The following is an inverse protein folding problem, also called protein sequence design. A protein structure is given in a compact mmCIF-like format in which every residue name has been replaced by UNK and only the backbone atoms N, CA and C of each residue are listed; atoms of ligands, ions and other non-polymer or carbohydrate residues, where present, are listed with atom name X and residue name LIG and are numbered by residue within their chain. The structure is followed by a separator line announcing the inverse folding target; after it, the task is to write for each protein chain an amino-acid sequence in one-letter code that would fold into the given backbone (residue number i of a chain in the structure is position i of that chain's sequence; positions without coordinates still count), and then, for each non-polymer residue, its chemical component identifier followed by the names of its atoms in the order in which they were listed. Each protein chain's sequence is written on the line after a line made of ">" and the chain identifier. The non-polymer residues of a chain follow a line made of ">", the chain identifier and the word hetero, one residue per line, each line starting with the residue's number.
data_IF_239869754034
#
_entry.id   IF_239869754034
#
_cell.length_a   1.000
_cell.length_b   1.000
_cell.length_c   1.000
_cell.angle_alpha   90.00
_cell.angle_beta   90.00
_cell.angle_gamma   90.00
#
_symmetry.space_group_name_H-M   'P 1'
#
loop_
_entity.id
_entity.type
_entity.pdbx_description
1 polymer ?
#
# COMPACT_ATOMS: atom_id res chain seq x y z
N UNK A 1 -46.63 41.90 35.15
CA UNK A 1 -47.93 41.43 34.04
C UNK A 1 -47.61 40.88 33.15
N UNK A 2 -47.76 39.99 32.19
CA UNK A 2 -47.78 39.45 31.24
C UNK A 2 -46.21 38.77 30.60
N UNK A 3 -46.81 36.95 31.71
CA UNK A 3 -46.06 35.97 30.17
C UNK A 3 -45.82 35.71 29.37
N UNK A 4 -45.13 35.72 28.11
CA UNK A 4 -45.75 35.18 26.89
C UNK A 4 -44.67 34.01 26.28
N UNK A 5 -45.25 32.39 26.92
CA UNK A 5 -44.30 31.28 26.44
C UNK A 5 -43.96 30.98 24.86
N UNK A 6 -42.38 30.97 24.64
CA UNK A 6 -42.72 30.20 22.99
C UNK A 6 -42.71 28.43 23.63
N UNK A 7 -42.94 27.93 23.05
CA UNK A 7 -43.06 26.89 23.08
C UNK A 7 -41.97 26.17 21.82
N UNK A 8 -40.92 25.52 22.11
CA UNK A 8 -39.64 25.50 20.60
C UNK A 8 -39.87 23.86 20.29
N UNK A 9 -40.83 23.36 19.32
CA UNK A 9 -40.94 22.47 18.80
C UNK A 9 -39.58 21.60 18.18
N UNK A 10 -38.65 20.61 18.70
CA UNK A 10 -37.58 20.13 18.39
C UNK A 10 -38.38 19.09 17.29
N UNK A 11 -37.62 19.51 16.13
CA UNK A 11 -38.19 18.31 15.06
C UNK A 11 -37.09 17.05 15.38
N UNK A 12 -36.65 16.62 14.92
CA UNK A 12 -36.09 15.35 15.20
C UNK A 12 -36.01 14.71 14.01
N UNK A 13 -34.46 15.13 13.32
CA UNK A 13 -34.67 14.28 12.31
C UNK A 13 -33.54 13.27 12.59
N UNK A 14 -34.21 11.72 12.24
CA UNK A 14 -33.93 10.41 12.63
C UNK A 14 -33.27 10.18 10.90
N UNK A 15 -31.87 10.25 10.95
CA UNK A 15 -30.68 9.96 9.82
C UNK A 15 -30.71 8.18 10.31
N UNK A 16 -31.08 7.73 9.36
CA UNK A 16 -31.10 6.21 9.07
C UNK A 16 -29.69 5.94 8.66
N UNK A 17 -28.93 5.58 9.12
CA UNK A 17 -27.74 5.62 8.77
C UNK A 17 -27.51 4.08 8.00
N UNK A 18 -27.78 4.09 7.11
CA UNK A 18 -27.81 2.37 6.25
C UNK A 18 -26.33 2.28 6.01
N UNK A 19 -25.48 1.09 7.49
CA UNK A 19 -24.65 0.50 6.98
C UNK A 19 -24.16 0.17 5.81
N UNK A 20 -23.29 0.12 4.78
CA UNK A 20 -22.64 -0.64 4.10
C UNK A 20 -21.63 -1.68 4.22
N UNK A 21 -22.68 -2.48 4.49
CA UNK A 21 -21.83 -3.38 4.42
C UNK A 21 -20.83 -4.45 3.18
N UNK A 22 -19.70 -4.07 3.96
CA UNK A 22 -17.85 -4.48 2.85
C UNK A 22 -18.07 -6.09 2.60
N UNK A 23 -18.91 -6.63 1.46
CA UNK A 23 -18.12 -7.99 1.46
C UNK A 23 -17.57 -8.27 0.73
N UNK A 24 -16.01 -8.94 1.70
CA UNK A 24 -14.42 -8.90 1.08
C UNK A 24 -14.19 -10.41 0.61
N UNK A 25 -14.44 -10.60 -0.42
CA UNK A 25 -13.79 -11.64 -1.30
C UNK A 25 -12.42 -11.81 -0.96
N UNK A 26 -11.17 -13.26 -1.18
CA UNK A 26 -9.75 -12.75 -1.05
C UNK A 26 -9.19 -11.95 -2.09
N UNK A 27 -10.18 -11.51 -3.13
CA UNK A 27 -9.17 -10.97 -4.10
C UNK A 27 -9.69 -9.34 -4.53
N UNK A 28 -9.61 -9.01 -3.77
CA UNK A 28 -9.45 -7.40 -3.97
C UNK A 28 -10.67 -6.54 -4.76
N UNK A 29 -11.51 -6.94 -4.43
CA UNK A 29 -12.44 -6.52 -5.28
C UNK A 29 -13.34 -5.12 -4.67
N UNK A 30 -13.39 -4.19 -5.78
CA UNK A 30 -14.21 -2.52 -5.36
C UNK A 30 -15.28 -2.88 -4.47
N UNK A 31 -15.29 -2.06 -3.82
CA UNK A 31 -16.52 -2.20 -3.01
C UNK A 31 -17.58 -1.53 -3.68
N UNK A 32 -18.69 -2.25 -3.94
CA UNK A 32 -19.35 -1.59 -4.74
C UNK A 32 -20.97 -1.27 -3.86
N UNK A 33 -21.76 0.22 -3.33
CA UNK A 33 -21.98 0.91 -2.57
C UNK A 33 -23.69 -0.09 -2.43
N UNK A 34 -24.26 -0.09 -1.16
CA UNK A 34 -25.51 -0.95 -1.95
C UNK A 34 -26.23 -0.02 -2.25
N UNK A 35 -27.06 -1.20 -3.41
CA UNK A 35 -27.95 -0.83 -4.06
C UNK A 35 -29.31 -0.22 -3.38
N UNK A 36 -29.30 0.68 -4.23
CA UNK A 36 -31.18 1.51 -3.63
C UNK A 36 -31.75 0.19 -4.62
N UNK A 37 -33.31 0.18 -4.11
CA UNK A 37 -34.22 -0.92 -4.28
C UNK A 37 -34.01 -1.89 -5.42
N UNK A 38 -33.78 -3.54 -5.54
CA UNK A 38 -33.48 -3.76 -6.53
C UNK A 38 -34.31 -3.50 -7.58
N UNK A 39 -33.32 -2.92 -9.11
CA UNK A 39 -33.75 -3.47 -10.64
C UNK A 39 -33.43 -4.70 -10.76
N UNK A 40 -34.39 -5.27 -11.80
CA UNK A 40 -34.42 -6.96 -11.72
C UNK A 40 -32.75 -6.71 -12.35
N UNK A 41 -32.07 -7.77 -12.07
CA UNK A 41 -30.71 -7.82 -12.28
C UNK A 41 -30.43 -7.84 -13.73
N UNK A 42 -29.49 -7.04 -14.43
CA UNK A 42 -29.31 -7.18 -15.75
C UNK A 42 -28.35 -8.34 -15.30
N UNK A 43 -28.34 -9.52 -16.38
CA UNK A 43 -27.16 -10.53 -16.08
C UNK A 43 -25.80 -9.70 -16.41
N UNK A 44 -25.33 -10.73 -15.84
CA UNK A 44 -23.32 -9.72 -15.64
C UNK A 44 -23.01 -9.86 -17.20
N UNK A 45 -22.86 -8.82 -17.47
CA UNK A 45 -22.33 -8.53 -19.08
C UNK A 45 -20.71 -9.40 -18.98
N UNK A 46 -20.57 -9.82 -20.06
CA UNK A 46 -19.24 -10.80 -20.28
C UNK A 46 -18.72 -9.59 -21.36
N UNK A 47 -17.25 -8.95 -20.96
CA UNK A 47 -16.26 -8.07 -21.98
C UNK A 47 -15.55 -9.14 -22.28
N UNK A 48 -15.01 -8.57 -23.19
CA UNK A 48 -13.31 -9.22 -24.42
C UNK A 48 -12.39 -7.91 -23.86
N UNK A 49 -11.15 -8.64 -23.59
CA UNK A 49 -10.09 -7.73 -23.48
C UNK A 49 -8.77 -8.36 -23.77
N UNK A 50 -8.29 -7.75 -24.14
CA UNK A 50 -6.69 -8.20 -24.93
C UNK A 50 -5.99 -8.54 -23.41
N UNK A 51 -5.53 -9.73 -23.74
CA UNK A 51 -4.14 -10.22 -22.39
C UNK A 51 -3.13 -10.57 -23.36
N UNK A 52 -2.14 -9.93 -22.83
CA UNK A 52 -0.84 -10.45 -23.38
C UNK A 52 -0.27 -11.35 -22.60
N UNK A 53 0.74 -11.90 -23.30
CA UNK A 53 1.13 -12.97 -22.57
C UNK A 53 1.84 -12.76 -21.26
N UNK A 54 1.46 -13.40 -20.40
CA UNK A 54 1.72 -13.70 -18.80
C UNK A 54 3.06 -14.12 -18.48
N UNK A 55 3.07 -13.68 -17.50
CA UNK A 55 4.96 -14.01 -17.16
C UNK A 55 6.04 -13.72 -17.61
N UNK A 56 5.72 -12.46 -17.95
CA UNK A 56 7.16 -11.46 -18.35
C UNK A 56 7.49 -11.09 -17.53
N UNK A 57 8.57 -11.28 -16.42
CA UNK A 57 8.90 -10.79 -15.25
C UNK A 57 10.36 -9.80 -15.79
N UNK A 58 10.91 -9.61 -17.02
CA UNK A 58 12.30 -8.97 -17.13
C UNK A 58 12.95 -9.24 -16.44
N UNK A 59 13.46 -8.14 -15.80
CA UNK A 59 14.68 -8.14 -14.23
C UNK A 59 14.19 -8.35 -12.98
N UNK A 60 12.80 -8.33 -13.07
CA UNK A 60 11.72 -8.21 -11.76
C UNK A 60 12.38 -9.86 -10.72
N UNK A 61 12.63 -10.05 -9.63
CA UNK A 61 12.62 -11.08 -9.30
C UNK A 61 10.86 -11.59 -8.86
N UNK A 62 10.57 -12.55 -9.42
CA UNK A 62 9.01 -12.76 -8.57
C UNK A 62 9.13 -12.83 -6.92
N UNK A 63 10.08 -13.13 -6.02
CA UNK A 63 10.08 -13.07 -5.15
C UNK A 63 11.56 -13.18 -4.33
N UNK A 64 11.66 -11.85 -3.70
CA UNK A 64 12.57 -11.29 -3.32
C UNK A 64 12.28 -11.48 -1.50
N UNK A 65 13.34 -12.46 -0.88
CA UNK A 65 13.20 -12.58 0.50
C UNK A 65 13.97 -12.27 1.09
N UNK A 66 13.49 -11.48 2.29
CA UNK A 66 14.22 -10.67 3.70
C UNK A 66 15.45 -11.65 4.01
N UNK A 67 15.01 -13.34 4.17
CA UNK A 67 16.52 -13.62 4.52
C UNK A 67 17.41 -13.47 3.78
N UNK A 68 17.29 -13.65 2.55
CA UNK A 68 18.33 -13.57 1.53
C UNK A 68 19.00 -12.15 1.27
N UNK A 69 17.89 -10.95 1.74
CA UNK A 69 18.57 -9.39 1.70
C UNK A 69 19.52 -9.80 2.61
N UNK A 70 18.91 -10.29 4.00
CA UNK A 70 20.02 -9.92 5.21
C UNK A 70 21.24 -10.92 5.24
N UNK A 71 21.06 -12.06 4.27
CA UNK A 71 22.24 -12.52 4.12
C UNK A 71 23.51 -12.12 2.94
N UNK A 72 22.93 -11.03 1.74
CA UNK A 72 23.91 -10.32 1.04
C UNK A 72 24.23 -9.01 1.84
N UNK A 73 23.45 -8.93 2.66
CA UNK A 73 23.97 -7.63 3.13
C UNK A 73 24.70 -7.61 4.59
N UNK A 74 25.12 -8.88 5.45
CA UNK A 74 25.60 -9.59 6.49
C UNK A 74 26.62 -8.57 6.97
N UNK A 75 26.20 -7.86 8.37
CA UNK A 75 27.57 -7.00 8.71
C UNK A 75 27.35 -5.49 8.56
N UNK A 76 26.32 -5.05 7.24
CA UNK A 76 26.27 -3.84 6.93
C UNK A 76 24.76 -3.33 7.65
N UNK A 77 24.74 -2.37 8.22
CA UNK A 77 23.60 -1.64 8.84
C UNK A 77 22.93 -0.70 7.91
N UNK A 78 23.51 -0.50 6.82
CA UNK A 78 22.73 0.36 6.15
C UNK A 78 23.44 -0.13 4.51
N UNK A 79 21.95 -0.32 4.22
CA UNK A 79 21.76 -0.92 2.74
C UNK A 79 20.81 -0.46 1.75
N UNK A 80 20.62 -0.83 0.81
CA UNK A 80 19.16 -0.55 -0.38
C UNK A 80 19.39 -0.72 -1.09
N UNK A 81 18.17 -2.08 -1.66
CA UNK A 81 18.37 -2.78 -2.85
C UNK A 81 16.88 -2.23 -3.63
N UNK A 82 16.75 -1.87 -5.07
CA UNK A 82 15.98 -1.54 -5.88
C UNK A 82 14.72 -3.38 -5.99
N UNK A 83 13.88 -3.23 -5.04
CA UNK A 83 12.84 -4.47 -5.37
C UNK A 83 11.85 -4.36 -6.43
N UNK A 84 11.22 -3.64 -6.90
CA UNK A 84 10.33 -2.72 -7.71
C UNK A 84 10.93 -1.97 -8.95
N UNK A 85 11.10 -2.16 -9.76
CA UNK A 85 11.58 -0.80 -11.42
C UNK A 85 10.36 -1.66 -12.49
N UNK A 86 9.97 -0.99 -12.79
CA UNK A 86 8.51 -0.77 -13.56
C UNK A 86 8.28 0.00 -14.39
N UNK A 87 7.33 0.74 -14.74
CA UNK A 87 6.54 1.31 -15.33
C UNK A 87 5.82 2.36 -14.29
N UNK A 88 5.13 2.08 -13.44
CA UNK A 88 4.78 2.68 -12.23
C UNK A 88 5.20 2.69 -11.15
N UNK A 89 6.10 1.94 -10.50
CA UNK A 89 6.82 1.93 -9.69
C UNK A 89 8.43 1.89 -9.46
N UNK A 90 8.98 2.41 -8.71
CA UNK A 90 10.66 2.35 -8.11
C UNK A 90 10.23 2.53 -6.85
N UNK A 91 10.91 1.33 -5.85
CA UNK A 91 10.73 0.70 -5.03
C UNK A 91 12.02 0.22 -4.64
N UNK A 92 12.85 0.34 -3.15
CA UNK A 92 13.95 -0.10 -2.93
C UNK A 92 13.71 -0.64 -1.08
N UNK A 93 13.81 -1.70 -0.85
CA UNK A 93 13.98 -2.26 0.49
C UNK A 93 15.36 -1.85 0.74
N UNK A 94 15.27 -1.11 2.37
CA UNK A 94 16.91 -0.23 2.81
C UNK A 94 16.52 -0.89 4.28
N UNK A 95 18.14 -0.62 4.31
CA UNK A 95 18.32 -0.78 6.28
C UNK A 95 19.04 0.38 6.41
N UNK A 96 18.88 0.51 7.71
CA UNK A 96 19.70 1.64 8.53
C UNK A 96 19.64 1.59 9.68
N UNK A 97 21.15 1.70 10.50
CA UNK A 97 21.66 1.79 12.09
C UNK A 97 20.40 2.72 12.64
N UNK A 98 20.44 2.90 13.90
CA UNK A 98 20.03 4.29 14.58
C UNK A 98 20.89 4.96 14.63
N UNK A 99 19.95 6.34 14.49
CA UNK A 99 20.25 7.15 14.02
C UNK A 99 20.48 7.90 12.81
N UNK A 100 20.42 6.88 11.58
CA UNK A 100 20.43 6.96 9.77
C UNK A 100 19.61 7.76 10.05
N UNK A 101 19.71 8.84 9.13
CA UNK A 101 18.57 9.77 8.40
C UNK A 101 18.04 10.07 7.22
N UNK A 102 16.94 10.04 6.95
CA UNK A 102 16.67 10.77 5.15
C UNK A 102 16.38 12.25 5.98
N UNK A 103 17.36 12.99 4.79
CA UNK A 103 17.44 14.47 5.17
C UNK A 103 15.73 14.66 4.48
N UNK A 104 15.42 16.51 5.04
CA UNK A 104 14.66 16.72 4.42
C UNK A 104 14.36 16.97 2.66
N UNK A 105 13.24 16.42 2.43
CA UNK A 105 12.86 16.44 1.27
C UNK A 105 11.44 16.07 0.62
N UNK A 106 10.68 16.42 -0.52
CA UNK A 106 9.92 16.50 -1.03
C UNK A 106 9.46 15.33 -2.39
N UNK A 107 8.31 15.12 -2.74
CA UNK A 107 7.94 14.57 -4.03
C UNK A 107 6.98 15.29 -4.89
N UNK A 108 7.65 16.19 -5.87
CA UNK A 108 6.68 17.87 -6.39
C UNK A 108 5.52 16.93 -6.89
N UNK A 109 5.71 16.01 -7.29
CA UNK A 109 4.51 15.45 -8.22
C UNK A 109 3.59 14.17 -8.36
N UNK A 110 4.32 13.77 -7.46
CA UNK A 110 3.83 12.11 -7.05
C UNK A 110 3.59 11.52 -4.81
N UNK A 111 2.78 11.29 -4.92
CA UNK A 111 3.19 10.78 -3.28
C UNK A 111 4.27 9.58 -3.39
N UNK A 112 4.61 9.72 -2.03
CA UNK A 112 5.61 8.46 -1.41
C UNK A 112 4.96 7.78 -0.59
N UNK A 113 5.38 6.66 -0.04
CA UNK A 113 4.99 6.08 1.02
C UNK A 113 5.79 4.86 1.34
N UNK A 114 5.99 5.13 2.76
CA UNK A 114 7.26 3.68 3.81
C UNK A 114 6.21 2.62 4.30
N UNK A 115 6.76 1.58 3.99
CA UNK A 115 6.38 0.33 4.84
C UNK A 115 7.34 0.02 5.85
N UNK A 116 7.36 -0.24 7.22
CA UNK A 116 8.30 -0.61 8.16
C UNK A 116 8.20 -1.61 8.52
N UNK A 117 8.69 -2.66 8.01
CA UNK A 117 9.08 -4.44 7.99
C UNK A 117 9.57 -4.27 9.29
N UNK A 118 10.85 -3.90 10.28
CA UNK A 118 11.56 -4.03 11.07
C UNK A 118 11.83 -2.65 12.11
N UNK A 119 12.44 -2.52 13.02
CA UNK A 119 12.62 -1.87 13.97
C UNK A 119 11.51 -0.79 14.20
N UNK A 120 11.70 0.97 13.94
CA UNK A 120 11.34 2.02 14.22
C UNK A 120 12.09 2.97 13.64
N UNK A 121 11.20 4.26 12.83
CA UNK A 121 11.53 5.64 12.74
C UNK A 121 10.64 6.27 13.16
N UNK A 122 11.19 7.57 13.23
CA UNK A 122 10.17 8.78 12.97
C UNK A 122 9.98 9.27 12.14
N UNK A 123 8.88 10.11 11.49
CA UNK A 123 8.77 10.85 10.44
C UNK A 123 8.69 12.19 10.76
N UNK A 124 8.96 13.13 10.70
CA UNK A 124 8.70 14.61 10.65
C UNK A 124 8.00 15.40 9.05
N UNK A 125 6.89 15.67 8.93
CA UNK A 125 6.35 16.14 8.13
C UNK A 125 5.51 17.32 8.38
N UNK A 126 6.13 18.10 7.25
CA UNK A 126 5.73 19.47 7.21
C UNK A 126 4.33 19.65 7.33
N UNK A 127 3.69 20.60 7.76
CA UNK A 127 1.86 20.72 8.27
C UNK A 127 1.43 19.91 9.28
N UNK A 128 2.17 19.20 9.97
CA UNK A 128 1.94 18.07 11.05
C UNK A 128 2.46 18.89 12.37
N UNK A 129 2.01 18.86 13.75
CA UNK A 129 2.32 19.26 14.86
C UNK A 129 3.45 18.38 15.46
N UNK A 130 3.03 16.87 15.39
CA UNK A 130 3.64 15.84 16.36
C UNK A 130 4.12 15.31 14.87
N UNK A 131 5.56 14.73 15.17
CA UNK A 131 6.29 13.18 14.52
C UNK A 131 5.41 11.99 14.60
N UNK A 132 5.06 11.37 13.30
CA UNK A 132 4.86 9.92 13.75
C UNK A 132 6.47 9.10 14.03
N UNK A 133 6.16 8.04 14.88
CA UNK A 133 6.45 7.09 15.49
C UNK A 133 6.16 5.81 14.44
N UNK A 134 6.72 5.43 13.76
CA UNK A 134 6.50 4.59 12.85
C UNK A 134 7.52 3.71 13.30
N UNK A 135 6.62 2.15 13.81
CA UNK A 135 7.40 0.68 14.07
C UNK A 135 6.95 -0.28 13.21
N UNK A 136 7.31 -1.60 13.33
CA UNK A 136 6.88 -2.63 12.50
C UNK A 136 5.43 -2.44 12.02
N UNK A 137 5.19 -2.99 10.42
CA UNK A 137 3.44 -3.03 10.61
C UNK A 137 2.79 -1.52 10.08
N UNK A 138 4.05 -0.38 10.11
CA UNK A 138 3.47 0.78 9.97
C UNK A 138 3.84 0.92 8.43
N UNK A 139 2.53 2.03 7.50
CA UNK A 139 2.71 2.47 6.48
C UNK A 139 2.50 4.36 6.84
N UNK A 140 3.46 4.52 6.35
CA UNK A 140 3.69 6.23 6.09
C UNK A 140 3.10 6.24 5.34
N UNK A 141 2.53 7.46 4.48
CA UNK A 141 1.90 7.78 4.07
C UNK A 141 2.42 9.27 3.30
N UNK A 142 2.46 9.78 2.46
CA UNK A 142 3.28 11.37 2.90
C UNK A 142 2.65 11.77 1.07
N UNK A 143 1.75 13.10 1.29
CA UNK A 143 1.42 13.25 -0.28
C UNK A 143 2.31 14.44 -0.94
N UNK A 144 1.85 14.77 -2.22
CA UNK A 144 3.19 15.45 -2.99
C UNK A 144 3.37 16.69 -2.40
N UNK A 145 4.69 17.23 -2.81
CA UNK A 145 4.62 18.83 -2.05
C UNK A 145 4.50 18.97 -0.31
N UNK A 146 4.34 17.89 -0.07
CA UNK A 146 5.03 17.74 1.48
C UNK A 146 6.17 17.17 1.81
N UNK A 147 7.06 18.47 2.60
CA UNK A 147 8.03 18.16 3.09
C UNK A 147 8.51 17.57 4.65
N UNK A 148 9.18 16.42 4.10
CA UNK A 148 9.67 15.34 4.98
C UNK A 148 11.00 15.02 5.50
N UNK A 149 11.51 14.70 6.53
CA UNK A 149 12.53 14.07 6.63
C UNK A 149 12.01 12.92 7.89
N UNK A 150 13.15 11.72 7.99
CA UNK A 150 12.56 11.23 8.52
C UNK A 150 13.92 10.13 9.23
N UNK A 151 14.07 9.42 10.31
CA UNK A 151 15.04 9.24 11.18
C UNK A 151 14.66 7.75 11.67
N UNK A 152 15.23 6.97 11.82
CA UNK A 152 16.16 5.16 12.54
C UNK A 152 15.99 5.62 14.04
N UNK A 153 15.22 5.59 15.21
CA UNK A 153 15.22 6.08 16.49
C UNK A 153 15.29 4.54 17.65
N UNK A 154 15.13 3.80 17.12
CA UNK A 154 15.15 2.40 17.89
C UNK A 154 16.73 1.80 18.04
N UNK A 155 16.99 0.92 19.17
CA UNK A 155 18.19 0.17 19.83
C UNK A 155 18.62 -0.36 18.53
N UNK A 156 17.78 -1.20 17.72
CA UNK A 156 17.87 -2.04 16.69
C UNK A 156 18.49 -1.42 15.33
N UNK A 157 19.02 -1.67 14.30
CA UNK A 157 18.72 -1.15 12.78
C UNK A 157 16.92 -1.29 11.90
N UNK A 158 16.50 0.01 11.32
CA UNK A 158 15.10 -0.51 10.83
C UNK A 158 15.59 -1.31 9.25
N UNK A 159 14.18 -1.83 9.04
CA UNK A 159 14.26 -2.14 7.56
C UNK A 159 13.14 -1.73 7.42
N UNK A 160 12.74 -1.02 6.17
CA UNK A 160 11.93 -0.90 5.53
C UNK A 160 11.86 -0.81 3.91
N UNK A 161 10.54 -0.78 3.54
CA UNK A 161 10.20 -0.93 2.11
C UNK A 161 9.91 0.77 1.29
N UNK A 162 10.78 1.34 0.50
CA UNK A 162 9.88 2.93 -0.08
C UNK A 162 9.64 3.05 -0.70
N UNK A 163 8.37 3.53 -1.51
CA UNK A 163 7.44 2.75 -2.19
C UNK A 163 7.65 4.19 -3.24
N UNK A 164 8.17 4.85 -4.31
CA UNK A 164 7.73 5.82 -5.18
C UNK A 164 6.92 5.44 -6.66
N UNK A 165 6.64 6.25 -6.80
CA UNK A 165 5.90 6.07 -8.44
C UNK A 165 7.14 5.87 -9.29
N UNK A 166 7.14 5.68 -10.65
CA UNK A 166 8.39 5.35 -11.24
C UNK A 166 8.94 6.83 -11.96
N UNK A 167 9.88 7.33 -12.10
CA UNK A 167 10.47 8.68 -12.80
C UNK A 167 10.56 9.91 -11.65
N UNK A 168 10.18 9.58 -10.05
CA UNK A 168 9.78 10.44 -9.42
C UNK A 168 11.15 11.52 -9.46
N UNK A 169 10.47 12.56 -9.49
CA UNK A 169 11.41 13.61 -8.45
C UNK A 169 11.75 13.91 -7.42
N UNK A 170 12.95 14.00 -6.73
CA UNK A 170 13.20 14.66 -5.33
C UNK A 170 13.60 16.33 -5.56
N UNK A 171 12.63 16.71 -4.51
CA UNK A 171 13.22 18.03 -4.08
C UNK A 171 13.65 18.26 -3.13
N UNK A 172 15.38 19.02 -2.84
CA UNK A 172 15.56 19.47 -1.32
C UNK A 172 16.03 20.55 -1.05
N UNK A 173 15.74 20.93 0.10
CA UNK A 173 15.66 22.71 0.76
C UNK A 173 17.17 23.39 0.11
N UNK A 174 17.60 24.44 -0.63
CA UNK A 174 18.79 24.18 -0.54
C UNK A 174 19.81 25.10 0.41
N UNK A 175 18.88 25.08 1.44
CA UNK A 175 19.45 25.30 2.65
C UNK A 175 20.26 23.95 3.27
N UNK A 176 19.81 22.67 2.82
CA UNK A 176 20.16 21.67 3.48
C UNK A 176 21.45 21.01 2.98
N UNK A 177 22.43 20.44 3.39
CA UNK A 177 23.65 19.29 2.90
C UNK A 177 22.89 18.86 1.75
N UNK A 178 23.37 18.82 0.29
CA UNK A 178 23.04 18.11 -0.81
C UNK A 178 23.01 16.12 -0.48
N UNK A 179 22.20 15.68 -0.50
CA UNK A 179 22.72 14.11 -0.29
C UNK A 179 23.85 13.76 -0.74
N UNK A 180 24.63 12.70 -0.67
CA UNK A 180 25.80 12.55 -1.52
C UNK A 180 25.47 11.46 -2.38
N UNK A 181 24.28 10.64 -2.44
CA UNK A 181 23.51 9.78 -3.46
C UNK A 181 22.79 11.11 -4.72
N UNK A 182 23.24 12.39 -4.67
CA UNK A 182 22.49 13.28 -5.32
C UNK A 182 23.26 14.54 -6.19
N UNK A 183 24.59 13.84 -6.47
CA UNK A 183 25.48 14.55 -6.97
C UNK A 183 24.74 15.66 -8.52
N UNK A 184 25.10 16.55 -8.85
CA UNK A 184 24.74 17.42 -9.52
C UNK A 184 23.56 18.10 -9.43
N UNK A 185 22.53 18.43 -7.93
CA UNK A 185 21.70 19.16 -8.00
C UNK A 185 22.03 20.88 -8.68
N UNK A 186 20.65 20.98 -9.11
CA UNK A 186 20.72 22.77 -9.37
C UNK A 186 19.90 23.21 -8.63
N UNK A 187 20.22 24.82 -7.98
CA UNK A 187 19.38 25.23 -6.83
C UNK A 187 18.56 25.78 -7.82
N UNK A 188 16.97 25.36 -7.65
CA UNK A 188 16.29 26.22 -8.79
C UNK A 188 14.93 26.91 -7.43
N UNK A 189 14.25 28.06 -8.08
CA UNK A 189 13.20 27.98 -7.55
C UNK A 189 12.29 27.49 -8.18
N UNK A 190 11.34 26.67 -6.92
CA UNK A 190 10.13 25.97 -7.16
C UNK A 190 8.86 26.81 -8.25
N UNK A 191 8.50 27.16 -9.22
CA UNK A 191 7.34 27.69 -9.54
C UNK A 191 6.57 26.39 -9.60
N UNK A 192 5.45 26.78 -8.46
CA UNK A 192 4.68 25.27 -8.33
C UNK A 192 2.95 26.25 -8.49
N UNK A 193 1.98 25.84 -9.75
CA UNK A 193 0.65 26.47 -9.81
C UNK A 193 -0.19 25.08 -9.25
N UNK A 194 0.18 23.71 -9.00
CA UNK A 194 -0.54 22.70 -8.21
C UNK A 194 -0.23 23.03 -6.88
N UNK A 195 -2.15 22.57 -6.53
CA UNK A 195 -2.05 22.32 -4.51
C UNK A 195 -1.21 21.34 -4.30
N UNK A 196 -0.85 21.39 -2.73
CA UNK A 196 -0.19 20.48 -2.18
C UNK A 196 -1.68 19.48 -2.03
N UNK A 197 -0.51 18.42 -2.21
CA UNK A 197 -1.35 16.92 -2.05
C UNK A 197 -1.81 16.57 -0.34
N UNK A 198 -2.99 15.85 -0.44
CA UNK A 198 -3.53 16.25 1.06
C UNK A 198 -4.35 14.78 1.29
N UNK A 199 -4.42 14.54 2.79
CA UNK A 199 -5.46 13.55 2.84
C UNK A 199 -6.92 13.08 2.76
N UNK A 200 -7.25 12.32 1.91
CA UNK A 200 -8.91 12.51 1.45
C UNK A 200 -8.76 10.94 1.23
N UNK A 201 -10.10 10.96 1.71
CA UNK A 201 -10.90 9.43 1.52
C UNK A 201 -10.33 8.85 3.09
N UNK A 202 -9.21 7.36 2.08
CA UNK A 202 -8.57 6.17 3.24
C UNK A 202 -7.52 6.92 3.41
N UNK A 203 -6.40 8.08 2.69
CA UNK A 203 -5.75 8.30 3.16
C UNK A 203 -5.03 9.07 4.49
N UNK A 204 -4.57 8.29 5.10
CA UNK A 204 -3.68 9.16 6.07
C UNK A 204 -2.32 9.21 6.08
N UNK A 205 -1.70 9.83 7.26
CA UNK A 205 -0.24 10.24 7.49
C UNK A 205 0.31 8.57 7.96
N UNK A 206 -0.52 7.92 8.93
CA UNK A 206 0.32 7.01 9.37
C UNK A 206 -1.15 5.83 9.77
N UNK A 207 -0.86 4.47 9.19
CA UNK A 207 -1.62 3.31 9.43
C UNK A 207 -0.29 2.12 10.22
N UNK A 208 -0.31 1.71 11.36
CA UNK A 208 -0.22 0.73 11.87
C UNK A 208 -1.12 -0.83 11.27
N UNK A 209 -0.80 -1.31 10.68
CA UNK A 209 -1.16 -2.45 10.09
C UNK A 209 -1.67 -3.75 11.14
N UNK A 210 -0.75 -3.67 11.57
CA UNK A 210 -0.94 -4.63 12.87
C UNK A 210 -2.04 -4.27 14.00
N UNK A 211 -2.49 -3.31 13.98
CA UNK A 211 -3.78 -2.62 14.99
C UNK A 211 -5.16 -3.42 14.51
N UNK A 212 -4.89 -3.59 12.82
CA UNK A 212 -5.83 -4.12 12.30
C UNK A 212 -5.99 -5.84 12.95
N UNK A 213 -5.15 -6.18 13.08
CA UNK A 213 -5.52 -7.45 13.94
C UNK A 213 -6.70 -7.98 14.92
N UNK A 214 -6.68 -6.50 15.74
CA UNK A 214 -7.68 -6.49 16.69
C UNK A 214 -9.11 -6.01 16.00
N UNK A 215 -9.18 -5.65 15.00
CA UNK A 215 -10.67 -5.18 14.53
C UNK A 215 -10.63 -5.40 12.79
N UNK A 216 -11.00 -6.93 13.03
CA UNK A 216 -11.42 -7.44 11.47
C UNK A 216 -12.15 -6.34 10.78
N UNK A 217 -12.63 -5.07 11.25
CA UNK A 217 -13.37 -4.60 10.15
C UNK A 217 -12.15 -3.55 9.01
N UNK A 218 -11.10 -3.59 9.89
CA UNK A 218 -10.17 -2.90 8.57
C UNK A 218 -9.47 -4.36 7.78
N UNK A 219 -10.34 -5.59 7.55
CA UNK A 219 -9.31 -6.69 6.81
C UNK A 219 -9.93 -6.27 5.34
N UNK A 220 -8.65 -5.94 4.73
CA UNK A 220 -9.12 -5.30 3.16
C UNK A 220 -9.14 -3.85 3.12
N UNK A 221 -8.56 -2.65 4.00
CA UNK A 221 -8.75 -1.35 3.64
C UNK A 221 -7.59 -1.21 2.98
N UNK A 222 -8.61 -0.18 2.10
CA UNK A 222 -7.56 1.07 1.69
C UNK A 222 -6.24 1.64 2.49
N UNK A 223 -4.98 1.47 2.11
CA UNK A 223 -4.34 2.59 3.29
C UNK A 223 -3.54 3.87 2.52
N UNK A 224 -3.17 3.61 1.10
CA UNK A 224 -3.01 4.25 0.04
C UNK A 224 -3.62 4.64 -1.29
N UNK A 225 -4.21 5.18 -1.47
CA UNK A 225 -5.25 5.43 -2.98
C UNK A 225 -5.15 7.00 -3.53
N UNK A 226 -4.64 7.27 -4.75
CA UNK A 226 -4.69 8.81 -5.70
C UNK A 226 -4.82 7.79 -6.94
N UNK A 227 -4.36 8.93 -7.69
CA UNK A 227 -4.55 8.73 -9.34
C UNK A 227 -3.66 8.08 -9.98
N UNK A 228 -2.02 7.78 -8.90
CA UNK A 228 -1.28 7.07 -9.34
C UNK A 228 -0.70 5.73 -8.91
N UNK A 229 -1.21 5.57 -7.39
CA UNK A 229 -0.71 4.79 -6.46
C UNK A 229 -1.87 4.36 -5.56
N UNK A 230 -1.93 2.96 -5.35
CA UNK A 230 -2.76 1.56 -4.69
C UNK A 230 -2.47 1.21 -3.84
N UNK A 231 -2.20 1.12 -2.77
CA UNK A 231 -2.21 0.11 -1.61
C UNK A 231 -3.31 -0.39 -0.84
N UNK A 232 -3.63 -1.69 -0.43
CA UNK A 232 -4.31 -2.21 0.24
C UNK A 232 -3.93 -3.14 1.08
N UNK A 233 -4.28 -3.07 2.57
CA UNK A 233 -3.81 -3.94 3.55
C UNK A 233 -4.95 -5.07 3.45
N UNK A 234 -4.53 -6.24 3.41
CA UNK A 234 -5.08 -7.54 3.14
C UNK A 234 -5.19 -8.76 3.96
N UNK A 235 -6.08 -8.91 5.49
CA UNK A 235 -5.81 -9.90 6.10
C UNK A 235 -6.74 -10.94 6.50
N UNK A 236 -5.70 -11.99 6.56
CA UNK A 236 -6.60 -13.55 7.02
C UNK A 236 -6.49 -13.49 8.14
N UNK A 237 -7.54 -14.04 8.83
CA UNK A 237 -7.94 -13.93 10.33
C UNK A 237 -8.01 -15.70 10.43
N UNK A 238 -7.33 -16.38 11.52
CA UNK A 238 -7.76 -17.52 11.58
C UNK A 238 -9.02 -18.15 12.22
N UNK A 239 -10.27 -17.59 12.46
CA UNK A 239 -11.60 -17.58 12.33
C UNK A 239 -12.51 -17.06 11.00
N UNK A 240 -11.60 -16.26 10.15
CA UNK A 240 -12.16 -15.90 8.78
C UNK A 240 -11.44 -16.14 7.65
N UNK A 241 -11.05 -16.62 7.71
CA UNK A 241 -9.72 -17.46 6.63
C UNK A 241 -10.94 -18.83 5.83
N UNK A 242 -11.19 -18.11 4.64
CA UNK A 242 -12.04 -19.06 4.13
C UNK A 242 -11.68 -20.58 3.22
N UNK A 243 -12.24 -21.68 4.01
CA UNK A 243 -12.04 -22.86 3.44
C UNK A 243 -11.03 -22.82 2.08
N UNK A 244 -9.93 -23.47 1.66
CA UNK A 244 -9.57 -23.69 0.67
C UNK A 244 -10.15 -23.71 -0.26
N UNK A 245 -10.68 -23.53 -1.39
CA UNK A 245 -11.60 -23.81 -2.40
C UNK A 245 -10.68 -23.60 -3.68
N UNK A 246 -10.87 -25.03 -4.23
CA UNK A 246 -9.62 -25.14 -4.93
C UNK A 246 -10.57 -24.92 -6.77
N UNK A 247 -11.70 -24.49 -6.58
CA UNK A 247 -12.08 -23.60 -7.74
C UNK A 247 -11.90 -22.55 -7.74
N UNK A 248 -10.82 -21.63 -7.01
CA UNK A 248 -10.47 -20.27 -6.79
C UNK A 248 -9.76 -20.15 -8.31
N UNK A 249 -10.24 -19.07 -9.04
CA UNK A 249 -9.32 -19.16 -10.48
C UNK A 249 -8.59 -17.99 -10.16
N UNK A 250 -8.40 -17.58 -9.44
CA UNK A 250 -7.60 -16.33 -9.47
C UNK A 250 -7.95 -15.39 -9.98
N UNK A 251 -7.09 -14.61 -10.40
CA UNK A 251 -6.83 -12.83 -11.99
C UNK A 251 -5.89 -12.46 -12.06
N UNK A 252 -5.60 -11.23 -12.95
CA UNK A 252 -4.63 -11.07 -13.89
C UNK A 252 -5.53 -9.48 -13.76
N UNK A 253 -4.58 -8.61 -13.89
CA UNK A 253 -4.47 -6.78 -14.01
C UNK A 253 -3.57 -6.79 -15.69
N UNK A 254 -4.31 -6.13 -16.83
CA UNK A 254 -4.13 -5.81 -17.72
C UNK A 254 -3.14 -4.77 -18.40
N UNK A 255 -3.12 -3.57 -17.44
CA UNK A 255 -2.46 -2.37 -17.24
C UNK A 255 -1.63 -2.20 -16.64
N UNK A 256 -0.90 -2.86 -15.30
CA UNK A 256 -0.57 -2.94 -14.03
C UNK A 256 -0.17 -3.64 -13.79
N UNK A 257 0.95 -3.92 -13.32
CA UNK A 257 1.57 -4.86 -12.35
C UNK A 257 1.31 -4.92 -10.89
N UNK A 258 0.64 -5.95 -10.15
CA UNK A 258 0.88 -5.90 -8.56
C UNK A 258 1.93 -6.49 -8.41
N UNK A 259 2.35 -5.92 -6.54
CA UNK A 259 3.10 -6.64 -5.94
C UNK A 259 2.96 -6.16 -4.72
N UNK A 260 3.73 -7.12 -3.72
CA UNK A 260 3.43 -7.80 -2.35
C UNK A 260 4.18 -7.37 -1.35
N UNK A 261 4.25 -6.61 -0.27
CA UNK A 261 4.69 -6.65 1.06
C UNK A 261 4.13 -7.75 1.66
N UNK A 262 4.86 -8.17 2.48
CA UNK A 262 4.51 -9.59 3.62
C UNK A 262 4.40 -9.23 4.60
N UNK A 263 3.67 -8.67 5.12
CA UNK A 263 3.36 -7.44 6.62
C UNK A 263 3.19 -8.33 8.04
N UNK A 264 2.75 -10.03 7.78
CA UNK A 264 2.64 -10.58 9.25
C UNK A 264 2.64 -12.27 8.41
N UNK A 265 2.87 -13.09 9.08
CA UNK A 265 2.77 -14.87 8.58
C UNK A 265 3.24 -14.83 6.98
N UNK A 266 2.61 -15.87 6.64
CA UNK A 266 3.03 -16.35 5.36
C UNK A 266 1.83 -16.18 4.58
N UNK A 267 2.05 -16.20 3.11
CA UNK A 267 0.98 -16.17 1.90
C UNK A 267 1.38 -17.02 1.09
N UNK A 268 0.80 -17.91 0.37
CA UNK A 268 0.99 -18.71 -0.87
C UNK A 268 0.44 -18.45 -1.78
N UNK A 269 1.47 -18.54 -2.95
CA UNK A 269 1.19 -17.91 -4.13
C UNK A 269 0.94 -18.81 -5.19
N UNK A 270 0.55 -18.85 -6.17
CA UNK A 270 0.44 -19.45 -7.67
C UNK A 270 0.60 -18.75 -8.44
N UNK A 271 1.46 -18.85 -9.40
CA UNK A 271 1.78 -17.21 -10.25
C UNK A 271 1.97 -18.51 -11.78
N UNK A 272 1.25 -17.64 -13.04
CA UNK A 272 1.26 -17.91 -14.13
C UNK A 272 3.02 -18.14 -14.59
N UNK A 273 3.56 -19.21 -14.99
CA UNK A 273 4.53 -19.80 -15.16
C UNK A 273 5.89 -19.70 -14.50
N UNK A 274 5.05 -19.74 -12.77
CA UNK A 274 6.31 -20.13 -11.94
C UNK A 274 5.65 -20.82 -10.73
N UNK A 275 4.63 -21.45 -10.64
CA UNK A 275 4.03 -22.22 -9.95
C UNK A 275 3.15 -21.34 -8.44
N UNK A 276 3.22 -22.89 -7.89
CA UNK A 276 3.28 -22.36 -6.15
C UNK A 276 4.57 -22.56 -5.44
N UNK A 277 4.22 -21.22 -4.52
CA UNK A 277 5.17 -20.78 -3.68
C UNK A 277 4.71 -20.26 -2.10
N UNK A 278 5.48 -19.93 -1.21
CA UNK A 278 5.00 -19.78 0.15
C UNK A 278 6.25 -18.06 0.04
N UNK A 279 5.43 -16.94 0.28
CA UNK A 279 6.41 -16.01 1.48
C UNK A 279 6.00 -15.78 2.48
N UNK A 280 6.82 -15.27 3.31
CA UNK A 280 7.22 -14.88 4.26
C UNK A 280 6.73 -13.44 4.94
N UNK A 281 6.49 -13.20 6.05
CA UNK A 281 6.88 -11.62 6.72
C UNK A 281 8.39 -10.91 6.11
N UNK A 282 7.99 -9.96 5.88
CA UNK A 282 9.15 -8.88 4.81
C UNK A 282 9.59 -9.55 3.65
N UNK A 283 8.98 -10.33 2.97
CA UNK A 283 9.31 -10.71 1.80
C UNK A 283 8.32 -9.81 0.71
N UNK A 284 8.86 -9.59 -0.62
CA UNK A 284 8.27 -8.84 -1.74
C UNK A 284 8.13 -9.78 -3.10
N UNK A 285 7.25 -9.57 -3.07
CA UNK A 285 6.38 -10.68 -4.23
C UNK A 285 6.13 -9.39 -5.68
N UNK A 286 6.24 -9.41 -6.48
CA UNK A 286 6.30 -8.97 -7.97
C UNK A 286 5.71 -9.88 -8.99
N UNK A 287 4.13 -9.11 -9.32
CA UNK A 287 3.13 -9.93 -10.86
C UNK A 287 3.73 -9.09 -11.41
N UNK A 288 3.85 -9.18 -13.13
CA UNK A 288 3.81 -8.31 -14.14
C UNK A 288 2.28 -8.23 -14.84
N UNK A 289 1.87 -6.84 -15.56
CA UNK A 289 0.63 -7.00 -16.22
C UNK A 289 0.20 -8.13 -16.89
N UNK A 290 -0.25 -8.64 -17.11
CA UNK A 290 -1.29 -9.93 -17.77
C UNK A 290 -1.19 -11.25 -17.65
N UNK A 291 -0.63 -10.98 -16.31
CA UNK A 291 0.24 -12.89 -15.76
C UNK A 291 -0.95 -13.12 -14.55
N UNK A 292 -1.60 -14.20 -14.85
CA UNK A 292 -2.63 -14.96 -14.11
C UNK A 292 -1.70 -15.29 -12.58
N UNK A 293 -2.76 -14.71 -11.59
CA UNK A 293 -2.31 -15.33 -10.01
C UNK A 293 -3.08 -15.52 -9.14
N UNK A 294 -2.80 -16.56 -8.43
CA UNK A 294 -4.04 -16.00 -6.88
C UNK A 294 -2.86 -16.16 -5.34
N UNK A 295 -3.36 -15.81 -4.47
CA UNK A 295 -2.78 -15.71 -3.36
C UNK A 295 -3.96 -16.42 -2.56
N UNK A 296 -2.74 -16.70 -1.40
CA UNK A 296 -3.75 -17.54 -0.37
C UNK A 296 -2.96 -17.33 0.79
N UNK A 297 -3.93 -16.88 2.00
CA UNK A 297 -3.36 -17.00 3.58
C UNK A 297 -2.97 -18.53 3.84
N UNK A 298 -1.41 -18.57 3.94
CA UNK A 298 -1.34 -19.71 4.81
C UNK A 298 -0.19 -19.43 6.39
N UNK A 299 0.27 -20.84 6.56
CA UNK A 299 0.40 -20.65 7.80
C UNK A 299 -0.90 -21.21 8.67
N UNK A 300 -0.17 -20.99 10.61
CA UNK A 300 -1.13 -21.30 11.67
C UNK A 300 -1.69 -20.53 12.06
N UNK A 301 -1.60 -19.36 11.89
CA UNK A 301 -2.07 -17.79 12.21
C UNK A 301 -2.60 -16.65 11.48
N UNK A 302 -2.65 -15.62 12.00
CA UNK A 302 -3.66 -14.27 10.99
C UNK A 302 -2.09 -14.18 9.96
N UNK A 303 -2.59 -13.39 8.98
CA UNK A 303 -1.81 -13.19 7.65
C UNK A 303 -2.25 -11.89 7.39
N UNK A 304 -1.01 -11.30 6.59
CA UNK A 304 -1.30 -9.82 6.28
C UNK A 304 -0.37 -9.79 5.10
N UNK A 305 -0.76 -9.12 3.48
CA UNK A 305 -0.15 -8.54 2.86
C UNK A 305 -0.38 -7.27 2.24
N UNK A 306 0.66 -6.29 1.85
CA UNK A 306 -0.20 -4.95 1.87
C UNK A 306 -0.01 -5.14 0.32
N UNK A 307 -1.20 -5.45 -0.64
CA UNK A 307 -0.67 -5.29 -2.06
C UNK A 307 -0.80 -4.05 -2.89
N UNK A 308 0.01 -3.78 -3.27
CA UNK A 308 0.40 -2.61 -4.41
C UNK A 308 0.20 -2.75 -5.54
N UNK A 309 -0.56 -1.43 -6.34
CA UNK A 309 -0.62 -1.33 -7.79
C UNK A 309 -0.76 0.03 -8.18
N UNK A 310 -0.79 0.33 -9.69
CA UNK A 310 -0.99 1.67 -10.20
C UNK A 310 -2.63 2.07 -10.06
N UNK A 311 -2.84 3.13 -10.39
CA UNK A 311 -4.18 3.72 -10.23
C UNK A 311 -5.18 2.98 -11.01
N UNK A 312 -5.05 1.98 -12.41
CA UNK A 312 -5.46 1.64 -13.03
C UNK A 312 -5.53 0.39 -12.44
N UNK A 313 -6.21 -0.04 -11.29
CA UNK A 313 -6.21 -1.47 -10.88
C UNK A 313 -7.95 -2.09 -11.00
N UNK A 314 -7.58 -3.04 -12.13
CA UNK A 314 -9.02 -3.47 -12.40
C UNK A 314 -8.63 -5.52 -12.86
N UNK A 315 -9.10 -5.95 -11.85
CA UNK A 315 -8.68 -7.05 -11.76
C UNK A 315 -9.81 -7.58 -12.73
N UNK A 316 -9.52 -8.90 -13.54
CA UNK A 316 -9.93 -9.67 -14.67
C UNK A 316 -9.97 -10.90 -14.24
N UNK A 317 -11.10 -11.48 -13.64
CA UNK A 317 -11.22 -13.08 -13.72
C UNK A 317 -10.98 -14.06 -14.96
N UNK A 318 -10.32 -15.27 -14.87
CA UNK A 318 -10.31 -16.05 -15.74
C UNK A 318 -11.64 -16.57 -15.41
N UNK A 319 -12.41 -16.69 -16.48
CA UNK A 319 -13.88 -17.63 -16.51
C UNK A 319 -13.14 -18.99 -16.77
N UNK A 320 -13.41 -20.17 -15.99
CA UNK A 320 -13.04 -21.40 -16.70
C UNK A 320 -13.73 -21.97 -18.66
N UNK A 321 -12.83 -22.27 -18.91
CA UNK A 321 -13.31 -23.25 -20.19
C UNK A 321 -13.66 -24.45 -20.46
#
# INVERSE_FOLDING_TARGET
>A
MNRLHRAAAALGVLICSAGAATVFTQQGQITVPPAAAAAPATPPRQWWVNKDKGGQFGKHAVHVKLADLKARHKGQANWSEVVVNDENYHSTYNSGAPGTKITPRMRPDTREFFVVVEGEMRFTLEGQAEPIAAKRGSVVNIPKKVMYSAEVIGAVPALWVDANQANFKTLVPAAEPKPSQTQGHTVMKIGTTFPVGVYAGNNKPHFNLWDAEKDPKFAGQNVVQDDHMWAQAIWGFEKNLPAYNPNDKGHFHVGTAEWWVIMKGQIRHNIETVGDFTSNEGDVVYVPPSTWHATRFAGPGPSCRLAISGYQFTSLLETPQ
#
